data_IF_059590624389
#
_entry.id   IF_059590624389
#
_cell.length_a   1.000
_cell.length_b   1.000
_cell.length_c   1.000
_cell.angle_alpha   90.00
_cell.angle_beta   90.00
_cell.angle_gamma   90.00
#
_symmetry.space_group_name_H-M   'P 1'
#
loop_
_entity.id
_entity.type
_entity.pdbx_description
1 polymer ?
#
# COMPACT_ATOMS: atom_id res chain seq x y z
N UNK A 1 51.15 51.55 2.58
CA UNK A 1 49.75 52.01 2.13
C UNK A 1 49.38 51.12 1.30
N UNK A 2 50.08 51.52 -0.36
CA UNK A 2 49.50 50.53 -1.55
C UNK A 2 49.63 49.19 -1.21
N UNK A 3 51.03 48.80 -0.87
CA UNK A 3 51.34 47.50 -0.27
C UNK A 3 49.27 46.61 0.10
N UNK A 4 49.44 47.16 1.61
CA UNK A 4 48.45 46.83 2.13
C UNK A 4 46.90 46.92 1.49
N UNK A 5 47.11 47.91 0.63
CA UNK A 5 45.16 47.93 -0.62
C UNK A 5 45.37 46.79 -1.07
N UNK A 6 46.45 46.15 -1.92
CA UNK A 6 46.42 45.38 -2.94
C UNK A 6 46.73 44.30 -2.76
N UNK A 7 47.24 43.90 -1.03
CA UNK A 7 46.98 42.59 -0.31
C UNK A 7 45.63 42.79 0.03
N UNK A 8 44.81 43.37 0.77
CA UNK A 8 43.16 43.28 0.68
C UNK A 8 42.37 43.18 -0.42
N UNK A 9 42.89 44.10 -1.53
CA UNK A 9 41.82 43.52 -2.57
C UNK A 9 42.02 42.00 -3.21
N UNK A 10 42.97 41.37 -3.64
CA UNK A 10 43.17 40.23 -3.81
C UNK A 10 42.57 39.46 -2.89
N UNK A 11 42.80 39.78 -1.64
CA UNK A 11 42.24 38.55 -0.84
C UNK A 11 40.55 38.72 -0.80
N UNK A 12 39.80 39.99 -0.99
CA UNK A 12 38.51 40.11 -1.39
C UNK A 12 38.06 39.14 -2.73
N UNK A 13 38.84 39.13 -3.84
CA UNK A 13 38.88 38.72 -4.99
C UNK A 13 38.38 37.24 -4.75
N UNK A 14 39.32 36.41 -3.91
CA UNK A 14 39.86 34.93 -3.71
C UNK A 14 38.77 34.85 -3.02
N UNK A 15 38.35 35.34 -1.76
CA UNK A 15 37.18 35.27 -0.83
C UNK A 15 35.61 34.94 -1.80
N UNK A 16 35.45 35.87 -3.02
CA UNK A 16 34.53 35.88 -3.74
C UNK A 16 34.29 34.99 -4.50
N UNK A 17 35.66 34.76 -5.11
CA UNK A 17 35.63 33.63 -6.51
C UNK A 17 35.40 32.11 -6.19
N UNK A 18 35.55 32.02 -4.50
CA UNK A 18 35.86 30.98 -3.79
C UNK A 18 34.12 30.45 -3.21
N UNK A 19 33.56 31.43 -2.61
CA UNK A 19 32.14 31.46 -2.19
C UNK A 19 31.20 31.72 -4.01
N UNK A 20 31.51 31.90 -5.42
CA UNK A 20 31.38 31.81 -6.13
C UNK A 20 31.46 29.81 -6.25
N UNK A 21 32.22 29.48 -6.56
CA UNK A 21 32.53 28.64 -6.80
C UNK A 21 32.04 27.46 -5.66
N UNK A 22 32.13 27.70 -4.66
CA UNK A 22 31.06 26.83 -3.52
C UNK A 22 29.55 26.71 -4.24
N UNK A 23 29.09 27.92 -4.39
CA UNK A 23 28.04 27.79 -4.86
C UNK A 23 27.33 27.36 -6.04
N UNK A 24 28.45 27.42 -7.13
CA UNK A 24 28.49 26.50 -8.30
C UNK A 24 28.36 25.30 -8.25
N UNK A 25 28.92 24.65 -7.09
CA UNK A 25 29.53 23.03 -7.10
C UNK A 25 28.33 22.75 -6.22
N UNK A 26 27.82 23.72 -4.91
CA UNK A 26 26.41 23.19 -4.63
C UNK A 26 25.08 22.91 -5.48
N UNK A 27 25.06 24.03 -6.39
CA UNK A 27 23.75 23.68 -7.41
C UNK A 27 24.05 22.89 -8.60
N UNK A 28 24.82 22.34 -8.53
CA UNK A 28 25.58 21.12 -9.47
C UNK A 28 24.89 19.80 -8.42
N UNK A 29 25.08 19.90 -7.85
CA UNK A 29 24.17 19.18 -6.59
C UNK A 29 23.69 18.96 -6.49
N UNK A 30 22.46 19.74 -6.34
CA UNK A 30 21.08 19.57 -5.92
C UNK A 30 20.40 19.21 -7.50
N UNK A 31 20.97 19.90 -8.43
CA UNK A 31 20.61 19.41 -9.73
C UNK A 31 20.75 18.09 -10.09
N UNK A 32 22.26 17.58 -9.73
CA UNK A 32 22.03 16.12 -10.00
C UNK A 32 21.32 15.02 -9.46
N UNK A 33 20.87 15.52 -8.32
CA UNK A 33 19.90 14.52 -7.31
C UNK A 33 18.48 14.79 -7.58
N UNK A 34 18.10 16.04 -8.17
CA UNK A 34 17.05 16.55 -8.88
C UNK A 34 16.50 15.21 -9.96
N UNK A 35 17.44 15.54 -10.73
CA UNK A 35 17.76 14.92 -12.27
C UNK A 35 17.40 12.79 -11.64
N UNK A 36 18.20 12.92 -10.79
CA UNK A 36 18.35 11.42 -10.15
C UNK A 36 16.64 11.18 -9.97
N UNK A 37 16.43 11.77 -8.92
CA UNK A 37 14.85 11.96 -8.41
C UNK A 37 13.84 11.56 -9.37
N UNK A 38 14.06 12.18 -10.33
CA UNK A 38 13.07 12.59 -11.85
C UNK A 38 13.09 11.35 -12.18
N UNK A 39 14.31 10.59 -12.72
CA UNK A 39 14.27 8.90 -13.23
C UNK A 39 14.20 8.25 -12.58
N UNK A 40 14.42 8.30 -11.25
CA UNK A 40 13.75 7.28 -10.31
C UNK A 40 12.00 7.60 -10.28
N UNK A 41 11.00 8.46 -10.47
CA UNK A 41 10.06 8.98 -10.72
C UNK A 41 9.18 8.27 -11.91
N UNK A 42 9.90 8.33 -12.88
CA UNK A 42 10.08 7.61 -14.60
C UNK A 42 9.58 6.12 -14.38
N UNK A 43 10.79 5.65 -13.72
CA UNK A 43 11.17 4.54 -13.49
C UNK A 43 9.82 3.81 -12.30
N UNK A 44 9.46 4.19 -11.61
CA UNK A 44 8.76 3.63 -10.47
C UNK A 44 7.06 3.65 -11.28
N UNK A 45 6.81 4.55 -12.35
CA UNK A 45 5.75 5.10 -13.19
C UNK A 45 5.82 4.07 -14.08
N UNK A 46 6.48 3.15 -14.83
CA UNK A 46 6.71 2.29 -15.90
C UNK A 46 6.63 0.78 -14.90
N UNK A 47 6.98 0.55 -13.23
CA UNK A 47 6.78 -0.25 -12.70
C UNK A 47 5.54 -0.49 -12.25
N UNK A 48 4.55 0.28 -11.83
CA UNK A 48 3.62 0.88 -11.70
C UNK A 48 2.55 0.06 -13.34
N UNK A 49 2.58 0.55 -13.94
CA UNK A 49 2.09 -0.04 -15.21
C UNK A 49 2.36 -1.48 -15.52
N UNK A 50 3.62 -1.85 -15.42
CA UNK A 50 4.12 -3.21 -15.34
C UNK A 50 3.45 -4.01 -14.21
N UNK A 51 3.01 -3.47 -12.67
CA UNK A 51 1.96 -4.16 -12.06
C UNK A 51 0.64 -4.44 -12.94
N UNK A 52 0.12 -3.22 -13.10
CA UNK A 52 -1.32 -3.25 -13.43
C UNK A 52 -1.49 -4.27 -14.45
N UNK A 53 -0.26 -4.41 -15.66
CA UNK A 53 -0.44 -5.35 -16.60
C UNK A 53 -0.54 -6.68 -16.10
N UNK A 54 0.91 -7.31 -15.10
CA UNK A 54 0.33 -8.69 -14.01
C UNK A 54 -0.63 -8.85 -13.24
N UNK A 55 -1.86 -7.92 -12.78
CA UNK A 55 -2.68 -7.95 -12.15
C UNK A 55 -4.33 -7.90 -13.21
N UNK A 56 -4.11 -7.33 -14.92
CA UNK A 56 -5.02 -7.58 -15.80
C UNK A 56 -4.66 -9.53 -16.28
N UNK A 57 -3.66 -9.60 -16.75
CA UNK A 57 -3.41 -11.32 -16.74
C UNK A 57 -3.91 -11.60 -15.82
N UNK A 58 -3.47 -11.82 -14.53
CA UNK A 58 -3.95 -12.57 -13.43
C UNK A 58 -5.73 -12.82 -13.66
N UNK A 59 -6.08 -11.67 -13.90
CA UNK A 59 -8.14 -11.61 -14.21
C UNK A 59 -8.51 -12.07 -14.96
N UNK A 60 -7.68 -12.39 -15.99
CA UNK A 60 -7.45 -13.13 -17.37
C UNK A 60 -7.69 -15.05 -17.04
N UNK A 61 -6.53 -14.84 -15.96
CA UNK A 61 -6.45 -16.09 -15.76
C UNK A 61 -7.21 -17.22 -15.04
N UNK A 62 -8.19 -16.31 -14.13
CA UNK A 62 -8.98 -16.85 -13.31
C UNK A 62 -10.06 -15.98 -12.43
N UNK A 63 -10.80 -16.64 -11.85
CA UNK A 63 -11.79 -15.75 -10.91
C UNK A 63 -11.60 -15.61 -9.53
N UNK A 64 -10.27 -16.14 -8.93
CA UNK A 64 -10.20 -16.08 -7.71
C UNK A 64 -8.55 -15.76 -7.42
N UNK A 65 -8.96 -15.12 -6.46
CA UNK A 65 -7.06 -14.52 -5.69
C UNK A 65 -6.70 -14.87 -4.32
N UNK A 66 -5.49 -15.70 -4.82
CA UNK A 66 -4.72 -15.88 -3.28
C UNK A 66 -3.28 -15.99 -3.02
N UNK A 67 -2.95 -15.99 -2.50
CA UNK A 67 -1.59 -15.57 -2.40
C UNK A 67 -0.18 -16.52 -2.97
N UNK A 68 -0.57 -18.06 -3.32
CA UNK A 68 0.17 -18.90 -4.72
C UNK A 68 0.27 -17.80 -5.88
N UNK A 69 -0.40 -16.88 -6.00
CA UNK A 69 -0.63 -16.29 -7.32
C UNK A 69 0.39 -15.14 -7.26
N UNK A 70 1.11 -15.22 -8.89
CA UNK A 70 2.26 -14.70 -9.05
C UNK A 70 2.23 -13.17 -8.71
N UNK A 71 1.24 -12.13 -8.67
CA UNK A 71 1.40 -11.22 -8.07
C UNK A 71 1.55 -10.59 -6.60
N UNK A 72 1.43 -11.27 -5.92
CA UNK A 72 1.30 -11.60 -4.43
C UNK A 72 2.77 -12.41 -3.91
N UNK A 73 3.75 -12.69 -4.77
CA UNK A 73 5.02 -12.38 -5.04
C UNK A 73 5.95 -11.35 -4.82
N UNK A 74 6.31 -11.08 -3.38
CA UNK A 74 7.72 -9.71 -3.87
C UNK A 74 8.65 -10.13 -4.25
N UNK A 75 8.71 -8.94 -4.70
CA UNK A 75 9.78 -8.45 -6.13
C UNK A 75 10.76 -7.98 -4.84
N UNK A 76 12.02 -9.25 -4.73
CA UNK A 76 13.20 -8.72 -4.27
C UNK A 76 14.17 -7.71 -4.44
N UNK A 77 14.72 -7.04 -4.15
CA UNK A 77 15.70 -5.98 -4.49
C UNK A 77 16.56 -6.88 -5.55
N UNK A 78 16.36 -6.01 -6.96
CA UNK A 78 17.19 -6.50 -7.90
C UNK A 78 17.31 -5.42 -8.88
N UNK A 79 18.45 -5.87 -9.42
CA UNK A 79 19.19 -4.69 -10.43
C UNK A 79 17.97 -4.55 -11.82
N UNK A 80 18.06 -3.52 -12.38
CA UNK A 80 16.58 -3.22 -13.33
C UNK A 80 17.43 -3.86 -14.87
N UNK A 81 18.44 -4.55 -15.00
CA UNK A 81 19.38 -4.99 -15.95
C UNK A 81 18.77 -6.34 -16.12
N UNK A 82 18.31 -6.70 -15.19
CA UNK A 82 18.13 -8.02 -15.27
C UNK A 82 16.72 -8.13 -15.10
N UNK A 83 16.16 -7.67 -15.35
CA UNK A 83 14.40 -7.21 -15.47
C UNK A 83 14.58 -7.00 -17.10
N UNK A 84 15.13 -6.21 -17.56
CA UNK A 84 15.12 -6.04 -18.81
C UNK A 84 15.86 -7.12 -19.82
N UNK A 85 16.69 -7.54 -19.48
CA UNK A 85 17.61 -8.91 -20.07
C UNK A 85 16.45 -10.08 -19.88
N UNK A 86 15.28 -10.33 -19.30
CA UNK A 86 14.51 -10.84 -19.62
C UNK A 86 13.49 -10.69 -19.91
N UNK A 87 13.12 -9.52 -20.88
CA UNK A 87 12.60 -9.33 -21.61
C UNK A 87 12.75 -8.84 -23.56
N UNK A 88 13.68 -9.12 -23.44
CA UNK A 88 14.67 -9.70 -24.45
C UNK A 88 14.18 -8.95 -25.84
N UNK A 89 13.50 -7.83 -25.84
CA UNK A 89 13.73 -7.43 -27.40
C UNK A 89 14.34 -5.67 -27.32
N UNK A 90 15.10 -5.18 -27.92
CA UNK A 90 15.83 -3.63 -28.12
C UNK A 90 16.15 -2.65 -27.22
N UNK A 91 16.49 -3.19 -26.42
CA UNK A 91 17.30 -2.83 -25.11
C UNK A 91 18.77 -2.34 -25.67
N UNK A 92 19.27 -0.94 -25.94
CA UNK A 92 20.94 -0.83 -26.29
C UNK A 92 21.70 -0.99 -25.22
N UNK A 93 22.83 -1.13 -25.16
CA UNK A 93 24.35 -1.29 -24.75
C UNK A 93 23.81 0.03 -23.54
N UNK A 94 24.08 1.15 -24.01
CA UNK A 94 23.75 2.39 -23.19
C UNK A 94 22.74 2.70 -22.50
N UNK A 95 21.52 1.69 -22.38
CA UNK A 95 20.73 1.94 -21.48
C UNK A 95 20.65 0.85 -20.71
N UNK A 96 21.26 -0.50 -20.81
CA UNK A 96 21.54 -1.61 -19.87
C UNK A 96 22.82 -0.97 -18.97
N UNK A 97 24.21 -0.38 -19.74
CA UNK A 97 24.95 0.54 -18.52
C UNK A 97 24.14 1.08 -17.20
N UNK A 98 22.95 2.47 -17.77
CA UNK A 98 22.07 2.89 -16.92
C UNK A 98 21.05 1.71 -16.05
N UNK A 99 20.89 1.07 -16.42
CA UNK A 99 20.31 0.32 -15.81
C UNK A 99 20.62 -1.22 -15.13
N UNK A 100 22.17 -1.08 -14.72
CA UNK A 100 22.96 -1.50 -14.00
C UNK A 100 22.72 -0.96 -12.86
N UNK A 101 22.55 0.34 -12.58
CA UNK A 101 23.18 1.48 -11.66
C UNK A 101 21.85 0.88 -10.53
N UNK A 102 20.56 0.77 -11.58
CA UNK A 102 19.20 0.77 -10.78
C UNK A 102 18.24 -0.46 -10.01
N UNK A 103 18.58 -0.42 -9.31
CA UNK A 103 17.61 -1.41 -8.21
C UNK A 103 16.29 -0.79 -7.93
N UNK A 104 15.85 -1.97 -8.54
CA UNK A 104 13.90 -1.89 -8.16
C UNK A 104 13.28 -3.27 -7.36
N UNK A 105 12.67 -2.57 -6.32
CA UNK A 105 11.84 -3.62 -5.75
C UNK A 105 10.53 -3.73 -5.19
N UNK A 106 9.24 -4.11 -5.09
CA UNK A 106 8.26 -3.80 -4.72
C UNK A 106 7.58 -4.97 -4.35
N UNK A 107 6.06 -4.76 -4.02
CA UNK A 107 5.13 -5.81 -3.74
C UNK A 107 3.86 -5.46 -4.25
N UNK A 108 2.83 -6.00 -4.29
CA UNK A 108 1.55 -6.36 -4.30
C UNK A 108 0.43 -6.81 -3.35
N UNK A 109 -0.09 -5.98 -2.97
CA UNK A 109 -0.65 -6.14 -1.86
C UNK A 109 -2.46 -6.68 -1.93
N UNK A 110 -2.99 -7.11 -1.32
CA UNK A 110 -4.59 -7.39 -1.75
C UNK A 110 -5.33 -6.21 -0.62
N UNK A 111 -5.60 -5.55 -1.04
CA UNK A 111 -6.30 -4.54 0.22
C UNK A 111 -7.82 -5.19 0.51
N UNK A 112 -8.59 -6.36 0.16
CA UNK A 112 -10.02 -6.57 0.85
C UNK A 112 -9.41 -8.02 1.27
N UNK A 113 -8.19 -8.35 1.94
CA UNK A 113 -7.37 -9.00 2.87
C UNK A 113 -7.82 -8.46 4.23
N UNK A 114 -8.33 -7.13 4.44
CA UNK A 114 -8.48 -6.27 5.44
C UNK A 114 -9.80 -6.03 5.14
N UNK A 115 -9.97 -5.80 6.63
CA UNK A 115 -11.52 -5.00 6.94
C UNK A 115 -11.41 -3.21 6.50
N UNK A 116 -12.64 -3.07 5.21
CA UNK A 116 -13.03 -1.92 5.05
C UNK A 116 -13.17 -1.09 6.15
N UNK A 117 -12.65 -0.03 6.54
CA UNK A 117 -13.62 0.88 7.66
C UNK A 117 -14.54 1.62 6.56
N UNK A 118 -14.58 1.66 5.64
CA UNK A 118 -15.98 2.20 4.55
C UNK A 118 -17.10 1.72 4.89
N UNK A 119 -17.23 0.64 5.42
CA UNK A 119 -18.43 -0.86 5.19
C UNK A 119 -18.96 -0.54 6.61
N UNK A 120 -18.43 0.07 7.56
CA UNK A 120 -18.68 0.82 8.81
C UNK A 120 -20.08 1.60 8.23
N UNK A 121 -20.06 2.32 7.49
CA UNK A 121 -21.59 2.97 6.46
C UNK A 121 -22.20 2.25 5.75
N UNK A 122 -23.70 2.65 5.96
CA UNK A 122 -24.45 2.08 4.55
C UNK A 122 -25.80 3.17 4.36
N UNK A 123 -25.15 3.78 3.20
CA UNK A 123 -26.52 5.32 3.38
C UNK A 123 -25.57 6.02 4.49
N UNK A 124 -26.53 6.76 5.45
CA UNK A 124 -26.61 7.90 6.18
C UNK A 124 -26.80 6.68 7.65
N UNK A 125 -26.09 5.75 7.82
CA UNK A 125 -26.71 4.85 9.05
C UNK A 125 -25.31 3.95 8.92
N UNK A 126 -25.22 3.40 10.44
CA UNK A 126 -24.17 2.31 10.72
C UNK A 126 -24.73 1.18 10.02
N UNK A 127 -23.69 0.33 9.49
CA UNK A 127 -23.75 -1.15 9.50
C UNK A 127 -23.64 -1.86 10.37
N UNK A 128 -24.76 -2.52 11.00
CA UNK A 128 -25.15 -3.10 12.11
C UNK A 128 -24.05 -4.74 11.97
N UNK A 129 -23.96 -5.31 10.74
CA UNK A 129 -23.04 -6.51 10.53
C UNK A 129 -21.60 -6.20 10.51
N UNK A 130 -21.29 -5.30 9.89
CA UNK A 130 -19.86 -4.42 9.47
C UNK A 130 -19.18 -4.17 11.04
N UNK A 131 -19.95 -3.30 11.85
CA UNK A 131 -19.92 -2.83 13.53
C UNK A 131 -19.21 -4.19 14.26
N UNK A 132 -20.19 -5.29 14.23
CA UNK A 132 -20.23 -6.53 14.72
C UNK A 132 -18.86 -7.10 14.40
N UNK A 133 -18.33 -7.21 13.02
CA UNK A 133 -16.89 -7.58 13.00
C UNK A 133 -16.06 -6.44 13.25
N UNK A 134 -15.98 -5.22 13.18
CA UNK A 134 -14.97 -4.71 13.63
C UNK A 134 -15.04 -4.90 15.81
N UNK A 135 -16.01 -5.04 16.03
CA UNK A 135 -16.23 -5.13 17.28
C UNK A 135 -15.28 -6.48 18.15
N UNK A 136 -15.52 -7.77 17.53
CA UNK A 136 -13.97 -8.83 17.40
C UNK A 136 -13.29 -8.70 17.41
N UNK A 137 -12.99 -7.78 15.95
CA UNK A 137 -11.07 -7.49 16.18
C UNK A 137 -11.12 -6.19 16.87
N UNK A 138 -11.58 -5.73 17.20
CA UNK A 138 -11.27 -4.26 18.41
C UNK A 138 -11.14 -5.35 19.79
N UNK A 139 -11.87 -6.10 20.16
CA UNK A 139 -11.71 -7.12 21.58
C UNK A 139 -10.40 -7.79 20.89
N UNK A 140 -10.22 -8.72 19.83
CA UNK A 140 -8.85 -9.46 19.77
C UNK A 140 -8.02 -8.45 20.19
N UNK A 141 -7.79 -7.08 19.55
CA UNK A 141 -6.82 -6.40 19.77
C UNK A 141 -6.38 -5.63 21.11
N UNK A 142 -7.68 -6.23 21.64
CA UNK A 142 -7.56 -5.36 23.00
C UNK A 142 -7.73 -3.99 23.45
N UNK A 143 -8.92 -3.36 22.29
CA UNK A 143 -8.88 -2.28 22.04
C UNK A 143 -10.35 -1.74 22.87
N UNK A 144 -10.37 -0.47 23.16
CA UNK A 144 -11.52 0.03 23.88
C UNK A 144 -12.54 -0.01 22.95
N UNK A 145 -13.84 -0.55 23.23
CA UNK A 145 -15.15 -0.35 23.01
C UNK A 145 -15.75 0.84 21.88
N UNK A 146 -15.29 1.60 23.32
CA UNK A 146 -15.78 3.29 23.71
C UNK A 146 -15.02 3.80 21.68
N UNK A 147 -13.96 3.80 21.54
CA UNK A 147 -13.54 3.60 20.43
C UNK A 147 -13.90 3.63 19.05
N UNK A 148 -14.02 2.39 18.83
CA UNK A 148 -15.38 1.56 17.67
C UNK A 148 -16.83 2.55 18.10
N UNK A 149 -17.75 2.58 18.81
CA UNK A 149 -18.67 3.78 18.78
C UNK A 149 -18.27 4.91 18.60
N UNK A 150 -17.07 5.79 19.30
CA UNK A 150 -16.55 6.90 18.24
C UNK A 150 -16.41 6.90 16.98
N UNK A 151 -15.42 6.24 16.58
CA UNK A 151 -15.54 6.04 15.02
C UNK A 151 -16.64 5.78 14.33
N UNK A 152 -17.14 5.02 14.75
CA UNK A 152 -19.04 4.53 13.84
C UNK A 152 -19.94 5.99 13.53
N UNK A 153 -19.74 6.65 14.97
CA UNK A 153 -20.48 8.01 15.48
C UNK A 153 -20.25 9.10 14.04
N UNK A 154 -19.30 9.64 14.35
CA UNK A 154 -18.01 10.07 13.79
C UNK A 154 -18.37 10.37 12.19
N UNK A 155 -17.82 9.05 11.64
CA UNK A 155 -18.32 8.24 10.49
C UNK A 155 -20.19 8.63 9.78
N UNK A 156 -20.56 7.94 10.86
CA UNK A 156 -22.15 8.38 10.27
C UNK A 156 -22.32 9.99 10.33
N UNK A 157 -21.76 10.96 11.22
CA UNK A 157 -22.02 12.59 11.02
C UNK A 157 -21.37 13.02 9.58
N UNK A 158 -20.26 12.31 9.41
CA UNK A 158 -19.51 12.60 7.85
C UNK A 158 -20.25 12.67 7.08
N UNK A 159 -21.03 11.02 6.78
CA UNK A 159 -21.64 10.92 5.83
C UNK A 159 -22.54 11.70 5.17
N UNK A 160 -23.65 12.17 6.70
CA UNK A 160 -24.60 12.55 6.64
C UNK A 160 -24.71 14.45 6.48
N UNK A 161 -23.44 14.86 6.18
CA UNK A 161 -23.10 16.61 6.81
C UNK A 161 -23.27 16.94 5.29
N UNK A 162 -23.32 16.00 4.21
CA UNK A 162 -23.59 16.52 2.52
C UNK A 162 -22.31 17.49 2.01
N UNK A 163 -21.49 17.43 2.65
CA UNK A 163 -19.96 17.69 2.40
C UNK A 163 -19.02 18.77 3.48
N UNK A 164 -19.87 18.88 4.79
CA UNK A 164 -19.41 19.93 5.86
C UNK A 164 -17.91 19.04 6.37
N UNK A 165 -18.42 18.03 6.43
CA UNK A 165 -17.27 17.15 7.18
C UNK A 165 -16.60 16.47 6.43
N UNK A 166 -15.09 16.36 6.04
CA UNK A 166 -14.75 16.08 5.28
C UNK A 166 -14.69 13.97 5.51
N UNK A 167 -14.57 13.19 4.46
CA UNK A 167 -14.61 12.18 4.82
C UNK A 167 -12.99 11.41 4.48
N UNK A 168 -12.42 10.50 5.44
CA UNK A 168 -11.38 10.23 5.26
C UNK A 168 -11.01 9.44 4.07
N UNK A 169 -10.07 10.00 3.58
CA UNK A 169 -9.35 8.51 1.93
C UNK A 169 -8.13 7.84 2.37
N UNK A 170 -7.97 7.98 3.83
CA UNK A 170 -6.77 6.69 3.91
C UNK A 170 -7.11 6.07 5.37
N UNK A 171 -6.41 5.26 5.96
CA UNK A 171 -6.11 5.05 7.04
C UNK A 171 -5.85 5.75 8.56
N UNK A 172 -4.83 6.61 7.76
CA UNK A 172 -4.17 7.57 8.24
C UNK A 172 -5.17 8.66 9.12
N UNK A 173 -6.00 8.81 7.86
CA UNK A 173 -6.97 9.72 9.04
C UNK A 173 -7.81 9.71 10.17
N UNK A 174 -8.41 8.35 10.31
CA UNK A 174 -9.37 7.91 11.20
C UNK A 174 -8.50 8.55 12.42
N UNK A 175 -7.41 8.90 12.51
CA UNK A 175 -7.03 9.75 13.75
C UNK A 175 -8.32 11.09 14.03
N UNK A 176 -8.78 11.85 12.79
CA UNK A 176 -9.57 12.41 13.04
C UNK A 176 -10.64 12.39 13.40
N UNK A 177 -10.76 11.19 13.46
CA UNK A 177 -12.11 10.18 13.86
C UNK A 177 -12.28 9.89 15.35
N UNK A 178 -11.40 10.07 16.12
CA UNK A 178 -10.77 9.84 17.14
C UNK A 178 -10.18 8.78 17.73
N UNK A 179 -9.54 7.78 16.85
CA UNK A 179 -8.51 7.03 17.07
C UNK A 179 -7.10 7.19 17.64
N UNK A 180 -6.52 7.49 18.54
CA UNK A 180 -5.25 7.51 18.88
C UNK A 180 -4.37 6.89 18.19
N UNK A 181 -3.17 7.79 17.82
CA UNK A 181 -2.11 6.81 17.19
C UNK A 181 -1.52 5.46 17.17
N UNK A 182 -1.60 4.97 18.75
CA UNK A 182 -1.15 3.86 19.13
C UNK A 182 -2.32 2.93 19.03
N UNK A 183 -3.48 3.48 19.05
CA UNK A 183 -4.82 2.42 18.40
C UNK A 183 -4.70 2.19 16.76
N UNK A 184 -4.58 2.82 15.94
CA UNK A 184 -4.34 3.42 14.63
C UNK A 184 -3.22 1.98 14.48
N UNK A 185 -2.11 2.43 15.22
CA UNK A 185 -1.12 1.25 14.37
C UNK A 185 -1.38 0.04 14.83
N UNK A 186 -2.28 -0.26 15.74
CA UNK A 186 -2.45 -1.60 16.26
C UNK A 186 -3.68 -2.36 14.92
N UNK A 187 -4.63 -1.33 14.28
CA UNK A 187 -5.12 -1.63 13.51
C UNK A 187 -4.73 -2.01 12.52
N UNK A 188 -4.01 -0.76 11.97
CA UNK A 188 -3.30 -0.60 10.63
C UNK A 188 -3.52 -1.89 9.64
N UNK A 189 -2.49 -3.15 10.47
CA UNK A 189 -2.31 -4.24 9.71
C UNK A 189 -3.95 -4.96 9.30
N UNK A 190 -4.85 -4.68 9.65
CA UNK A 190 -5.96 -5.64 9.96
C UNK A 190 -7.40 -4.61 8.73
N UNK A 191 -6.77 -3.39 9.10
CA UNK A 191 -8.08 -2.34 8.21
C UNK A 191 -7.24 -1.86 7.06
N UNK A 192 -8.06 -1.25 6.29
CA UNK A 192 -8.19 -0.25 5.10
C UNK A 192 -8.97 0.20 5.01
N UNK A 193 -8.72 1.09 4.07
CA UNK A 193 -10.23 2.41 3.45
C UNK A 193 -10.17 2.24 2.24
N UNK A 194 -11.09 1.77 1.55
CA UNK A 194 -11.75 1.71 0.01
C UNK A 194 -13.28 2.89 -0.18
N UNK A 195 -13.55 3.48 -1.27
CA UNK A 195 -14.07 4.34 -1.11
C UNK A 195 -15.61 3.46 -1.73
N UNK A 196 -15.70 2.29 -1.90
CA UNK A 196 -16.62 1.80 -1.67
C UNK A 196 -16.82 0.98 -1.17
N UNK A 197 -18.02 -0.12 -0.77
CA UNK A 197 -18.42 -1.24 -0.25
C UNK A 197 -17.41 -2.57 -0.64
N UNK A 198 -17.06 -3.36 -0.07
CA UNK A 198 -15.95 -4.21 -0.46
C UNK A 198 -15.94 -5.62 0.95
N UNK A 199 -16.67 -6.58 0.26
CA UNK A 199 -16.36 -8.04 1.11
C UNK A 199 -14.47 -8.53 1.26
N UNK A 200 -14.64 -9.23 2.39
CA UNK A 200 -12.97 -9.55 2.78
C UNK A 200 -12.80 -10.75 1.67
N UNK A 201 -12.28 -10.83 1.05
CA UNK A 201 -10.93 -12.07 -0.23
C UNK A 201 -10.69 -13.09 1.36
N UNK A 202 -11.40 -14.16 1.21
CA UNK A 202 -11.58 -15.25 2.46
C UNK A 202 -9.73 -16.11 2.14
N UNK A 203 -9.10 -15.91 0.78
CA UNK A 203 -8.13 -16.53 0.34
C UNK A 203 -6.88 -15.47 0.71
N UNK A 204 -6.79 -14.32 1.29
CA UNK A 204 -6.09 -13.20 1.18
C UNK A 204 -5.98 -12.99 2.96
N UNK A 205 -6.78 -13.07 3.46
CA UNK A 205 -7.45 -12.52 4.73
C UNK A 205 -6.36 -13.28 5.91
N UNK A 206 -5.95 -12.33 6.60
CA UNK A 206 -5.00 -12.77 7.98
C UNK A 206 -6.29 -13.66 8.96
N UNK A 207 -5.63 -14.54 9.87
CA UNK A 207 -6.33 -15.31 10.63
C UNK A 207 -7.32 -14.37 11.71
N UNK A 208 -6.39 -13.12 12.07
CA UNK A 208 -7.44 -12.03 12.60
C UNK A 208 -8.53 -11.57 11.91
N UNK A 209 -8.72 -11.04 10.69
CA UNK A 209 -9.57 -10.64 9.88
C UNK A 209 -10.61 -11.71 9.67
N UNK A 210 -9.69 -13.25 9.37
CA UNK A 210 -11.46 -14.66 9.47
C UNK A 210 -12.05 -14.16 10.87
N UNK A 211 -10.93 -14.28 11.84
CA UNK A 211 -12.10 -14.59 13.07
C UNK A 211 -12.92 -13.63 13.39
N UNK A 212 -12.81 -11.98 12.52
CA UNK A 212 -13.58 -11.24 13.20
C UNK A 212 -14.99 -10.55 12.22
N UNK A 213 -14.40 -11.14 10.51
CA UNK A 213 -15.20 -11.14 9.39
C UNK A 213 -16.45 -12.19 9.80
N UNK A 214 -15.82 -13.55 10.23
CA UNK A 214 -16.91 -14.60 10.30
C UNK A 214 -17.58 -14.88 11.56
N UNK A 215 -18.77 -14.56 12.02
CA UNK A 215 -19.42 -15.00 13.34
C UNK A 215 -19.04 -16.56 13.16
N UNK A 216 -18.51 -15.99 14.80
CA UNK A 216 -18.62 -17.82 15.72
C UNK A 216 -17.25 -18.57 15.25
N UNK A 217 -16.19 -17.80 13.95
CA UNK A 217 -15.20 -18.80 14.02
C UNK A 217 -14.26 -18.44 14.62
N UNK A 218 -13.61 -19.24 15.42
CA UNK A 218 -12.92 -18.66 16.95
C UNK A 218 -11.40 -18.77 16.06
N UNK A 219 -10.21 -18.26 16.63
CA UNK A 219 -9.53 -17.60 16.10
C UNK A 219 -8.00 -18.89 15.63
N UNK A 220 -8.21 -20.24 16.75
CA UNK A 220 -7.52 -21.34 16.43
C UNK A 220 -8.13 -22.14 15.00
N UNK A 221 -9.28 -21.96 14.63
CA UNK A 221 -10.43 -22.39 13.55
C UNK A 221 -9.41 -21.45 12.44
N UNK A 222 -9.74 -20.21 12.43
CA UNK A 222 -8.90 -19.24 11.54
C UNK A 222 -7.81 -19.29 10.98
N UNK A 223 -6.79 -19.77 12.13
CA UNK A 223 -5.30 -20.34 11.97
C UNK A 223 -5.53 -21.46 11.17
N UNK A 224 -6.41 -22.76 11.14
CA UNK A 224 -6.29 -23.90 10.28
C UNK A 224 -6.62 -23.60 9.45
N UNK A 225 -7.41 -22.93 8.97
CA UNK A 225 -8.24 -22.44 7.74
C UNK A 225 -7.35 -21.85 7.05
N UNK A 226 -6.34 -20.72 7.40
CA UNK A 226 -5.21 -20.10 6.60
C UNK A 226 -4.01 -21.55 6.20
N UNK A 227 -4.41 -22.28 6.94
CA UNK A 227 -3.09 -23.10 6.44
C UNK A 227 -3.41 -24.37 5.78
N UNK A 228 -4.64 -24.10 5.55
CA UNK A 228 -5.11 -25.61 4.69
C UNK A 228 -5.40 -24.72 3.29
N UNK A 229 -5.88 -23.48 3.44
CA UNK A 229 -6.38 -22.73 1.91
C UNK A 229 -4.82 -22.35 1.66
N UNK A 230 -3.44 -22.42 2.66
CA UNK A 230 -2.85 -22.18 1.79
C UNK A 230 -2.09 -23.36 1.01
N UNK A 231 -2.68 -24.70 1.44
CA UNK A 231 -2.29 -25.54 0.30
C UNK A 231 -3.20 -25.91 -0.64
N UNK A 232 -4.40 -25.44 -0.87
CA UNK A 232 -5.50 -25.60 -1.87
C UNK A 232 -6.46 -24.12 -1.21
N UNK A 233 -6.34 -22.86 -2.28
CA UNK A 233 -6.94 -22.10 -1.91
C UNK A 233 -8.64 -22.40 -2.60
N UNK A 234 -9.39 -21.74 -2.28
CA UNK A 234 -10.79 -21.59 -2.36
C UNK A 234 -11.59 -21.22 -3.27
N UNK A 235 -11.94 -21.75 -4.29
CA UNK A 235 -12.43 -21.49 -6.04
C UNK A 235 -13.61 -20.61 -5.71
N UNK A 236 -14.77 -21.15 -4.82
CA UNK A 236 -16.29 -20.44 -4.01
C UNK A 236 -15.74 -20.33 -2.78
N UNK A 237 -17.31 -19.21 -2.55
CA UNK A 237 -17.83 -19.11 -1.42
C UNK A 237 -17.97 -20.34 -0.57
N UNK A 238 -19.03 -21.00 -1.17
CA UNK A 238 -19.33 -22.26 -0.66
C UNK A 238 -18.12 -23.32 -0.25
N UNK A 239 -17.44 -23.50 -0.95
CA UNK A 239 -16.23 -24.65 -0.17
C UNK A 239 -15.43 -23.68 0.77
N UNK A 240 -15.59 -22.81 0.93
CA UNK A 240 -14.61 -21.75 1.73
C UNK A 240 -15.85 -22.10 3.10
N UNK A 241 -17.01 -21.90 3.34
CA UNK A 241 -18.37 -22.01 4.09
C UNK A 241 -18.21 -23.36 4.64
N UNK A 242 -17.72 -24.57 3.56
CA UNK A 242 -18.22 -25.99 4.06
C UNK A 242 -16.56 -26.22 5.10
N UNK A 243 -15.85 -25.80 4.58
CA UNK A 243 -14.62 -25.95 4.97
C UNK A 243 -14.31 -25.16 6.41
N UNK A 244 -14.73 -24.14 6.99
CA UNK A 244 -15.55 -23.39 7.73
C UNK A 244 -16.45 -24.02 8.75
N UNK A 245 -16.81 -25.33 8.17
CA UNK A 245 -17.61 -25.92 9.17
C UNK A 245 -19.36 -24.78 10.28
N UNK A 246 -19.17 -25.06 10.87
CA UNK A 246 -20.44 -24.16 11.22
C UNK A 246 -20.45 -22.66 11.26
N UNK A 247 -19.23 -21.95 11.52
CA UNK A 247 -19.37 -20.78 11.55
C UNK A 247 -19.57 -20.52 9.75
N UNK A 248 -18.72 -21.44 8.78
CA UNK A 248 -19.62 -21.13 7.57
C UNK A 248 -20.77 -20.68 7.02
N UNK A 249 -21.49 -20.91 8.15
CA UNK A 249 -22.65 -20.49 7.80
C UNK A 249 -23.50 -18.77 7.79
N UNK A 250 -22.00 -18.41 8.17
CA UNK A 250 -21.82 -16.85 8.62
C UNK A 250 -21.32 -16.24 7.08
N UNK A 251 -20.96 -17.03 5.93
CA UNK A 251 -20.03 -16.55 4.84
C UNK A 251 -21.03 -16.39 4.15
N UNK A 252 -21.29 -14.78 3.18
CA UNK A 252 -22.22 -14.64 2.72
C UNK A 252 -21.86 -13.70 1.43
N UNK A 253 -22.09 -13.39 0.31
CA UNK A 253 -21.81 -12.67 -0.88
C UNK A 253 -21.40 -11.31 -0.64
N UNK A 254 -22.40 -10.54 -0.13
CA UNK A 254 -22.11 -9.00 -0.06
C UNK A 254 -20.61 -8.91 1.08
N UNK A 255 -20.84 -9.90 2.26
CA UNK A 255 -19.56 -9.42 3.71
C UNK A 255 -18.11 -10.53 2.65
N UNK A 256 -18.06 -11.28 1.80
CA UNK A 256 -17.32 -12.38 2.06
C UNK A 256 -17.26 -12.62 0.53
N UNK A 257 -15.72 -12.80 -0.40
CA UNK A 257 -15.28 -13.08 -1.24
C UNK A 257 -14.12 -14.03 -1.34
N UNK A 258 -13.79 -14.33 -2.64
CA UNK A 258 -12.80 -15.25 -2.60
C UNK A 258 -11.78 -14.68 -4.14
N UNK A 259 -12.48 -13.74 -4.33
CA UNK A 259 -11.23 -12.59 -5.81
C UNK A 259 -11.43 -11.68 -5.31
N UNK A 260 -10.69 -9.77 -5.18
CA UNK A 260 -10.63 -9.10 -5.20
C UNK A 260 -10.30 -8.27 -5.99
N UNK A 261 -10.35 -7.04 -5.90
CA UNK A 261 -10.80 -5.83 -7.03
C UNK A 261 -9.52 -4.47 -6.49
N UNK A 262 -9.41 -4.47 -5.58
CA UNK A 262 -8.47 -3.61 -5.41
C UNK A 262 -7.29 -3.62 -4.04
N UNK A 263 -6.14 -3.32 -5.14
CA UNK A 263 -4.94 -3.73 -4.90
C UNK A 263 -3.77 -2.46 -4.28
N UNK A 264 -3.24 -2.86 -3.55
CA UNK A 264 -1.82 -1.62 -3.62
C UNK A 264 -0.68 -2.30 -3.78
N UNK A 265 -0.15 -1.32 -4.58
CA UNK A 265 1.32 -1.25 -5.13
C UNK A 265 2.71 -0.66 -4.44
N UNK A 266 3.47 -1.06 -3.95
CA UNK A 266 4.69 -0.49 -3.36
C UNK A 266 5.56 -0.27 -3.85
N UNK A 267 6.04 0.40 -4.90
CA UNK A 267 7.13 0.45 -5.43
C UNK A 267 8.07 0.91 -5.02
N UNK A 268 9.98 0.47 -4.75
CA UNK A 268 10.71 1.24 -4.39
C UNK A 268 12.28 1.00 -5.63
N UNK A 269 12.45 2.67 -6.18
CA UNK A 269 13.58 2.77 -6.65
C UNK A 269 14.71 3.07 -5.84
N UNK A 270 15.76 2.29 -6.35
CA UNK A 270 17.34 2.97 -5.63
C UNK A 270 17.89 3.17 -6.91
N UNK A 271 18.57 4.52 -7.39
CA UNK A 271 19.47 4.70 -7.80
C UNK A 271 20.69 5.75 -7.63
N UNK A 272 21.64 5.22 -7.29
CA UNK A 272 22.96 6.21 -6.64
C UNK A 272 22.09 6.04 -4.98
N UNK A 273 22.89 7.26 -4.79
CA UNK A 273 22.10 7.80 -3.13
C UNK A 273 20.60 8.05 -3.36
N UNK A 274 20.11 7.86 -4.40
CA UNK A 274 18.81 8.68 -4.04
C UNK A 274 18.03 7.20 -4.29
N UNK A 275 16.90 7.30 -2.98
CA UNK A 275 15.73 6.02 -3.25
C UNK A 275 14.72 6.87 -2.95
N UNK A 276 13.46 6.46 -3.86
CA UNK A 276 12.09 6.82 -3.98
C UNK A 276 11.33 5.72 -3.64
N UNK A 277 10.17 6.07 -3.01
CA UNK A 277 9.22 4.73 -2.85
C UNK A 277 8.20 5.48 -3.31
N UNK A 278 7.22 4.54 -3.93
CA UNK A 278 5.76 4.95 -4.53
C UNK A 278 5.05 3.95 -4.01
N UNK A 279 3.62 4.45 -3.04
CA UNK A 279 2.76 3.51 -2.86
C UNK A 279 1.17 3.86 -3.65
N UNK A 280 0.61 3.06 -4.41
CA UNK A 280 -0.42 3.35 -5.36
C UNK A 280 -2.06 2.19 -4.98
N UNK A 281 -2.92 2.93 -4.99
CA UNK A 281 -3.81 1.87 -5.22
C UNK A 281 -4.73 1.87 -6.27
N UNK A 282 -4.91 0.96 -6.61
CA UNK A 282 -5.38 0.17 -7.90
C UNK A 282 -6.89 -0.85 -7.63
N UNK A 283 -7.49 -0.06 -8.29
CA UNK A 283 -9.03 -0.63 -8.29
C UNK A 283 -8.76 -1.32 -10.03
N UNK A 284 -9.00 -3.04 -10.03
CA UNK A 284 -9.44 -3.65 -10.69
C UNK A 284 -10.28 -3.85 -11.45
N UNK A 285 -10.55 -2.64 -12.06
CA UNK A 285 -11.74 -2.75 -13.30
C UNK A 285 -11.01 -2.68 -14.90
N UNK A 286 -12.14 -2.91 -16.07
CA UNK A 286 -11.24 -2.75 -17.40
C UNK A 286 -10.39 -1.74 -17.44
N UNK A 287 -10.22 -0.71 -16.62
CA UNK A 287 -9.37 0.48 -17.00
C UNK A 287 -7.99 0.20 -16.27
N UNK A 288 -8.09 -0.49 -14.79
CA UNK A 288 -7.05 -0.84 -14.15
C UNK A 288 -6.84 1.09 -13.19
N UNK A 289 -8.17 1.50 -12.77
CA UNK A 289 -7.79 2.47 -12.28
C UNK A 289 -6.98 3.00 -11.41
N UNK A 290 -6.21 3.71 -10.78
CA UNK A 290 -5.82 3.92 -9.79
C UNK A 290 -6.22 5.00 -9.08
N UNK A 291 -6.62 4.70 -8.17
CA UNK A 291 -7.53 5.51 -6.86
C UNK A 291 -6.68 6.74 -6.74
N UNK A 292 -5.74 6.33 -5.81
CA UNK A 292 -4.48 6.97 -5.18
C UNK A 292 -3.13 6.93 -5.48
N UNK A 293 -2.23 7.67 -5.56
CA UNK A 293 -0.69 7.21 -5.59
C UNK A 293 0.05 8.54 -4.31
N UNK A 294 0.97 7.90 -3.36
CA UNK A 294 1.58 8.62 -2.83
C UNK A 294 3.01 8.59 -2.90
N UNK A 295 4.06 9.79 -3.07
CA UNK A 295 5.33 9.41 -3.29
C UNK A 295 5.87 10.01 -2.08
N UNK A 296 6.93 9.79 -1.96
CA UNK A 296 8.25 10.16 -0.90
C UNK A 296 8.34 9.12 0.10
N UNK A 297 9.35 9.32 1.26
CA UNK A 297 9.56 8.73 2.32
C UNK A 297 8.12 8.20 2.73
N UNK A 298 8.32 7.15 2.92
CA UNK A 298 7.03 6.41 3.60
C UNK A 298 7.86 5.87 4.92
N UNK A 299 6.87 6.99 6.02
CA UNK A 299 7.45 7.22 7.48
C UNK A 299 6.26 5.65 7.54
N UNK A 300 7.63 4.78 8.19
CA UNK A 300 6.97 3.55 8.26
C UNK A 300 8.46 2.70 8.20
N UNK A 301 8.75 1.57 9.59
CA UNK A 301 9.74 1.23 9.81
C UNK A 301 9.76 -0.21 8.00
N UNK A 302 10.22 0.30 7.23
CA UNK A 302 10.75 -1.12 6.23
C UNK A 302 10.55 -1.89 7.00
N UNK A 303 9.27 -2.90 6.97
CA UNK A 303 9.74 -4.33 7.66
C UNK A 303 10.38 -5.27 6.99
N UNK A 304 11.62 -5.41 6.70
CA UNK A 304 12.52 -6.04 6.53
C UNK A 304 11.67 -7.48 5.99
N UNK A 305 11.59 -7.72 4.69
CA UNK A 305 10.77 -8.46 3.88
C UNK A 305 12.18 -10.03 4.22
N UNK A 306 11.62 -10.53 5.51
CA UNK A 306 11.87 -12.05 6.01
C UNK A 306 10.92 -13.03 5.78
#
# INVERSE_FOLDING_TARGET
MALITAMLTVALIATLAATALWQQWRSLQVESAERQRQQALWLLSGALDWARLVLREDARSGNTDHLAKPWALPLQEARLSSFLASSSDGVSEEDLGVAERVFLSGQIRDLQARLNVFNLIQGDQASAVDVAAFDRLFELLGLPHEALEVLVRQLVAASRSGGRFVMPQRVSQLTWLGLSPAQLARLDPFITWLPMRTGVNLNTATPEVLHACVPGLRLADAQRAVLQRSAQPWRTLEEAAQQLGDAGKAVSGPGHQVASNSFEVIGRVRLGSTTVTERSVIQRDDNQRILWRERGVLAGPVRSLQ
#
